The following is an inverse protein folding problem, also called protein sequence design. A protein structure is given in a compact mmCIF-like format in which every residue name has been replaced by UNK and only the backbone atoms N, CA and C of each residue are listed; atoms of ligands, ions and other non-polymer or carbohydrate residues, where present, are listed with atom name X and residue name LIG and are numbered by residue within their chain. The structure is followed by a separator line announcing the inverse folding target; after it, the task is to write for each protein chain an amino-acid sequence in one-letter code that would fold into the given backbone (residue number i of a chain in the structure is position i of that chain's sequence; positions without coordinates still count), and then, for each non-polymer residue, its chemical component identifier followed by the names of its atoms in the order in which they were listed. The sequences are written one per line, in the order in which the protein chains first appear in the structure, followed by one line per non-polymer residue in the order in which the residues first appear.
data_IF_663391391478
#
_entry.id   IF_663391391478
#
_cell.length_a   1.000
_cell.length_b   1.000
_cell.length_c   1.000
_cell.angle_alpha   90.00
_cell.angle_beta   90.00
_cell.angle_gamma   90.00
#
_symmetry.space_group_name_H-M   'P 1'
#
loop_
_entity.id
_entity.type
_entity.pdbx_description
1 polymer ?
#
# COMPACT_ATOMS: atom_id res chain seq x y z
N UNK A 1 7.48 3.78 22.17
CA UNK A 1 6.19 3.79 22.53
C UNK A 1 6.43 2.83 23.84
N UNK A 2 6.09 1.44 24.00
CA UNK A 2 6.16 0.44 24.86
C UNK A 2 7.42 0.89 25.64
N UNK A 3 8.31 1.63 25.80
CA UNK A 3 9.58 1.78 26.57
C UNK A 3 9.62 2.66 27.08
N UNK A 4 8.38 3.78 26.68
CA UNK A 4 7.98 5.08 27.81
C UNK A 4 6.78 4.62 28.52
N UNK A 5 6.19 3.46 28.59
CA UNK A 5 5.56 2.94 29.13
C UNK A 5 5.73 2.08 30.53
N UNK A 6 6.92 1.26 30.47
CA UNK A 6 7.63 -0.21 30.46
C UNK A 6 8.96 0.34 30.80
N UNK A 7 9.59 0.25 31.59
CA UNK A 7 10.88 0.27 32.15
C UNK A 7 12.19 -0.71 31.46
N UNK A 8 11.62 -1.76 31.28
CA UNK A 8 12.82 -3.13 30.86
C UNK A 8 11.63 -3.77 29.26
N UNK A 9 11.75 -2.91 28.70
CA UNK A 9 10.55 -3.56 27.44
C UNK A 9 12.15 -4.08 26.46
N UNK A 10 11.84 -5.58 26.02
CA UNK A 10 13.61 -5.75 25.20
C UNK A 10 13.30 -5.54 23.30
N UNK A 11 14.34 -5.54 22.64
CA UNK A 11 13.62 -5.70 21.40
C UNK A 11 13.02 -7.01 20.73
N UNK A 12 13.09 -8.09 21.42
CA UNK A 12 12.09 -8.98 21.10
C UNK A 12 10.76 -8.74 21.46
N UNK A 13 10.48 -8.23 22.24
CA UNK A 13 8.94 -8.07 22.89
C UNK A 13 8.21 -6.84 21.95
N UNK A 14 9.33 -5.72 21.82
CA UNK A 14 8.96 -4.90 20.91
C UNK A 14 8.71 -5.53 19.29
N UNK A 15 9.74 -6.33 18.85
CA UNK A 15 9.17 -6.88 17.45
C UNK A 15 8.14 -8.08 17.72
N UNK A 16 7.57 -8.63 18.72
CA UNK A 16 6.69 -9.58 19.03
C UNK A 16 5.37 -8.27 18.83
N UNK A 17 5.08 -7.44 19.16
CA UNK A 17 3.89 -6.61 19.28
C UNK A 17 3.96 -6.02 17.97
N UNK A 18 5.51 -5.77 17.34
CA UNK A 18 5.25 -5.23 15.79
C UNK A 18 4.72 -6.46 14.71
N UNK A 19 5.09 -7.52 15.25
CA UNK A 19 4.56 -8.58 14.21
C UNK A 19 3.31 -8.69 14.17
N UNK A 20 2.89 -9.08 15.51
CA UNK A 20 1.05 -9.02 15.66
C UNK A 20 0.18 -8.07 14.90
N UNK A 21 0.50 -6.25 14.97
CA UNK A 21 0.40 -5.42 14.69
C UNK A 21 0.14 -5.41 13.17
N UNK A 22 1.19 -6.17 12.64
CA UNK A 22 1.62 -5.95 11.12
C UNK A 22 0.64 -7.03 10.83
N UNK A 23 0.59 -8.08 11.40
CA UNK A 23 -0.48 -9.46 10.85
C UNK A 23 -1.82 -9.13 10.68
N UNK A 24 -2.18 -8.21 12.01
CA UNK A 24 -3.67 -7.71 11.68
C UNK A 24 -3.93 -6.70 11.08
N UNK A 25 -3.09 -6.39 10.51
CA UNK A 25 -3.19 -5.08 9.81
C UNK A 25 -3.28 -5.77 8.18
N UNK A 26 -2.34 -6.84 7.68
CA UNK A 26 -2.47 -7.52 6.27
C UNK A 26 -3.69 -8.15 6.47
N UNK A 27 -4.00 -8.56 7.59
CA UNK A 27 -5.79 -9.53 7.75
C UNK A 27 -7.07 -9.20 7.56
N UNK A 28 -7.01 -7.63 7.79
CA UNK A 28 -7.47 -6.51 7.45
C UNK A 28 -7.72 -5.97 6.51
N UNK A 29 -6.29 -5.60 5.79
CA UNK A 29 -6.52 -5.68 4.73
C UNK A 29 -7.05 -6.17 3.45
N UNK A 30 -6.86 -7.75 4.09
CA UNK A 30 -6.98 -8.57 2.94
C UNK A 30 -8.68 -8.67 2.83
N UNK A 31 -9.57 -8.39 4.47
CA UNK A 31 -10.84 -8.53 4.48
C UNK A 31 -11.42 -6.91 4.11
N UNK A 32 -11.25 -6.10 4.01
CA UNK A 32 -11.52 -4.90 3.15
C UNK A 32 -11.91 -4.97 1.32
N UNK A 33 -10.89 -5.73 1.09
CA UNK A 33 -10.49 -5.84 -0.41
C UNK A 33 -11.64 -6.64 -0.94
N UNK A 34 -11.56 -7.98 0.36
CA UNK A 34 -12.53 -9.06 -0.88
C UNK A 34 -13.85 -9.07 -0.33
N UNK A 35 -14.25 -8.44 0.82
CA UNK A 35 -15.62 -8.62 1.61
C UNK A 35 -16.64 -8.14 0.83
N UNK A 36 -16.15 -6.53 0.07
CA UNK A 36 -17.01 -5.63 -0.66
C UNK A 36 -17.42 -6.33 -2.00
N UNK A 37 -16.53 -7.28 -2.35
CA UNK A 37 -16.49 -7.91 -3.44
C UNK A 37 -17.33 -9.12 -4.03
N UNK A 38 -17.91 -10.09 -2.38
CA UNK A 38 -18.70 -10.39 -2.33
C UNK A 38 -20.39 -9.42 -2.79
N UNK A 39 -20.58 -8.64 -1.92
CA UNK A 39 -21.62 -7.26 -2.37
C UNK A 39 -21.90 -6.88 -3.96
N UNK A 40 -20.43 -6.37 -4.66
CA UNK A 40 -20.30 -6.00 -5.73
C UNK A 40 -20.77 -7.55 -6.79
N UNK A 41 -20.71 -8.47 -6.78
CA UNK A 41 -20.53 -9.83 -7.56
C UNK A 41 -22.43 -9.88 -7.32
N UNK A 42 -22.93 -9.66 -6.50
CA UNK A 42 -24.02 -9.65 -5.91
C UNK A 42 -24.28 -11.33 -5.40
N UNK A 43 -23.39 -11.52 -5.11
CA UNK A 43 -23.33 -13.18 -3.75
C UNK A 43 -23.92 -13.01 -2.62
N UNK A 44 -23.78 -11.57 -2.20
CA UNK A 44 -24.31 -11.18 -0.78
C UNK A 44 -24.75 -9.93 -1.27
N UNK A 45 -26.27 -10.07 -0.19
CA UNK A 45 -26.91 -8.26 0.32
C UNK A 45 -26.40 -7.74 0.83
N UNK A 46 -25.99 -8.07 1.89
CA UNK A 46 -25.60 -7.36 3.27
C UNK A 46 -24.17 -8.28 3.87
N UNK A 47 -23.12 -7.42 4.33
CA UNK A 47 -22.32 -8.21 4.97
C UNK A 47 -22.77 -8.94 6.32
N UNK A 48 -22.66 -10.15 6.50
CA UNK A 48 -22.44 -11.24 7.22
C UNK A 48 -21.48 -11.21 8.59
N UNK A 49 -21.12 -10.74 9.10
CA UNK A 49 -20.40 -10.19 10.51
C UNK A 49 -19.91 -11.65 10.80
N UNK A 50 -20.67 -12.79 10.76
CA UNK A 50 -20.11 -13.92 11.26
C UNK A 50 -19.37 -15.10 10.14
N UNK A 51 -19.80 -14.97 8.87
CA UNK A 51 -19.41 -15.74 8.07
C UNK A 51 -17.69 -14.86 7.44
N UNK A 52 -18.14 -13.50 7.97
CA UNK A 52 -16.90 -12.95 7.63
C UNK A 52 -15.83 -13.42 8.73
N UNK A 53 -15.99 -12.98 9.80
CA UNK A 53 -15.06 -13.11 10.67
C UNK A 53 -14.42 -14.95 10.83
N UNK A 54 -15.43 -15.67 10.70
CA UNK A 54 -14.96 -17.28 10.06
C UNK A 54 -14.02 -17.22 9.05
N UNK A 55 -13.98 -16.36 7.61
CA UNK A 55 -13.31 -16.28 6.59
C UNK A 55 -11.54 -15.90 7.01
N UNK A 56 -11.92 -14.52 7.82
CA UNK A 56 -10.54 -13.81 8.67
C UNK A 56 -10.00 -15.06 9.26
N UNK A 57 -10.50 -15.66 10.16
CA UNK A 57 -9.61 -16.58 11.16
C UNK A 57 -9.15 -17.61 10.06
N UNK A 58 -9.71 -18.31 9.73
CA UNK A 58 -9.06 -19.42 8.75
C UNK A 58 -8.29 -18.94 7.39
N UNK A 59 -8.93 -18.03 6.83
CA UNK A 59 -7.79 -16.98 6.21
C UNK A 59 -5.94 -16.96 6.81
N UNK A 60 -6.56 -16.28 8.07
CA UNK A 60 -5.33 -15.77 8.42
C UNK A 60 -4.62 -17.17 9.07
N UNK A 61 -5.39 -18.63 9.69
CA UNK A 61 -4.76 -19.88 10.35
C UNK A 61 -3.78 -20.61 8.91
N UNK A 62 -4.33 -20.34 7.81
CA UNK A 62 -3.72 -20.67 6.60
C UNK A 62 -2.69 -19.99 6.12
N UNK A 63 -2.52 -18.74 6.24
CA UNK A 63 -1.73 -17.82 5.59
C UNK A 63 -0.47 -17.63 6.51
N UNK A 64 -0.67 -18.43 8.07
CA UNK A 64 0.79 -18.57 9.16
C UNK A 64 1.14 -19.76 8.64
N UNK A 65 0.20 -20.76 8.64
CA UNK A 65 0.55 -22.44 7.96
C UNK A 65 1.77 -22.11 6.70
N UNK A 66 1.19 -21.26 5.48
CA UNK A 66 1.86 -21.33 4.39
C UNK A 66 3.71 -20.34 4.80
N UNK A 67 3.24 -19.45 5.54
CA UNK A 67 4.60 -18.56 6.14
C UNK A 67 5.13 -19.34 6.74
N UNK A 68 4.91 -20.28 7.55
CA UNK A 68 5.57 -21.49 8.36
C UNK A 68 6.44 -22.25 7.47
N UNK A 69 5.31 -23.07 6.34
CA UNK A 69 6.05 -23.88 5.58
C UNK A 69 7.39 -23.22 4.12
N UNK A 70 6.89 -22.14 3.61
CA UNK A 70 7.67 -21.07 3.05
C UNK A 70 8.77 -20.49 3.08
N UNK A 71 9.15 -20.41 4.31
CA UNK A 71 9.82 -19.27 5.58
C UNK A 71 11.69 -20.11 5.28
N UNK A 72 11.53 -21.03 4.93
CA UNK A 72 12.95 -22.14 4.68
C UNK A 72 13.59 -21.51 3.44
N UNK A 73 12.22 -22.06 2.44
CA UNK A 73 12.64 -21.76 0.99
C UNK A 73 13.34 -20.09 0.83
N UNK A 74 12.20 -18.95 1.54
CA UNK A 74 12.36 -17.18 0.67
C UNK A 74 13.41 -16.94 1.61
N UNK A 75 13.22 -17.19 3.15
CA UNK A 75 14.49 -16.64 4.07
C UNK A 75 15.75 -17.32 4.11
N UNK A 76 15.98 -18.61 4.01
CA UNK A 76 16.80 -19.20 4.57
C UNK A 76 17.74 -19.63 3.41
N UNK A 77 17.03 -20.02 2.10
CA UNK A 77 17.53 -20.69 0.64
C UNK A 77 17.69 -19.61 -0.10
N UNK A 78 16.95 -19.22 -0.61
CA UNK A 78 17.05 -17.65 -1.69
C UNK A 78 17.46 -16.71 -1.38
N UNK A 79 17.40 -16.88 0.62
CA UNK A 79 17.58 -14.99 0.22
C UNK A 79 17.21 -14.04 0.32
N UNK A 80 16.11 -13.73 0.08
CA UNK A 80 15.37 -13.29 -0.61
C UNK A 80 15.31 -11.67 0.16
N UNK A 81 15.62 -10.57 -0.71
CA UNK A 81 15.48 -9.38 -0.02
C UNK A 81 13.77 -8.76 0.76
N UNK A 82 13.87 -8.75 1.79
CA UNK A 82 12.83 -7.87 2.41
C UNK A 82 12.88 -6.57 3.11
N UNK A 83 12.67 -5.77 2.10
CA UNK A 83 13.22 -4.38 2.22
C UNK A 83 12.27 -3.68 3.64
N UNK A 84 11.05 -4.08 3.68
CA UNK A 84 10.39 -3.46 4.69
C UNK A 84 10.65 -4.10 6.04
N UNK A 85 11.03 -5.19 5.80
CA UNK A 85 11.68 -6.13 6.94
C UNK A 85 12.79 -5.37 7.58
N UNK A 86 13.75 -5.02 6.67
CA UNK A 86 14.94 -4.50 7.05
C UNK A 86 14.53 -3.16 7.62
N UNK A 87 13.79 -2.39 7.52
CA UNK A 87 13.17 -0.96 7.79
C UNK A 87 12.66 -0.66 9.23
N UNK A 88 11.75 -2.10 9.15
CA UNK A 88 11.34 -2.20 10.64
C UNK A 88 12.12 -2.53 11.88
N UNK A 89 13.34 -3.88 11.09
CA UNK A 89 14.02 -3.77 11.91
C UNK A 89 15.21 -2.49 12.35
N UNK A 90 15.25 -1.46 11.98
CA UNK A 90 15.76 -0.40 12.08
C UNK A 90 15.53 0.63 13.10
N UNK A 91 14.28 0.53 12.69
CA UNK A 91 13.72 1.48 13.67
C UNK A 91 13.39 0.86 15.00
N UNK A 92 13.12 -0.61 15.20
CA UNK A 92 13.43 -1.40 16.33
C UNK A 92 14.81 -1.23 16.99
N UNK A 93 15.60 -1.61 16.43
CA UNK A 93 17.04 -1.55 16.66
C UNK A 93 17.53 0.42 17.05
N UNK A 94 17.29 1.35 16.41
CA UNK A 94 17.64 2.53 16.86
C UNK A 94 16.37 3.23 17.99
N UNK A 95 15.01 2.35 18.01
CA UNK A 95 14.52 2.66 19.63
C UNK A 95 14.94 1.64 20.46
N UNK A 96 15.58 1.09 20.33
CA UNK A 96 16.58 0.63 21.52
C UNK A 96 17.55 1.33 21.72
N UNK A 97 18.35 1.20 20.95
CA UNK A 97 19.77 2.02 21.11
C UNK A 97 19.62 3.63 21.63
N UNK A 98 18.62 4.15 21.44
CA UNK A 98 18.50 5.33 21.52
C UNK A 98 19.55 6.51 20.77
N UNK A 99 19.98 7.46 20.73
CA UNK A 99 21.00 8.78 20.47
C UNK A 99 20.52 8.72 18.97
N UNK A 100 21.45 8.70 18.26
CA UNK A 100 20.83 9.73 16.94
C UNK A 100 19.80 9.42 16.20
N UNK A 101 19.84 8.18 16.19
CA UNK A 101 18.99 7.37 15.85
C UNK A 101 17.11 7.28 15.78
N UNK A 102 16.93 7.10 16.94
CA UNK A 102 15.65 7.80 17.71
C UNK A 102 15.56 8.99 17.42
N UNK A 103 16.55 10.14 17.63
CA UNK A 103 16.01 11.73 17.16
C UNK A 103 15.70 11.57 15.79
N UNK A 104 16.45 10.89 14.95
CA UNK A 104 15.86 10.85 13.33
C UNK A 104 14.68 10.40 12.99
N UNK A 105 14.00 9.26 13.88
CA UNK A 105 12.54 8.82 13.73
C UNK A 105 11.58 9.87 14.82
N UNK A 106 12.00 10.67 15.45
CA UNK A 106 11.26 11.30 15.82
C UNK A 106 11.16 12.95 15.17
N UNK A 107 12.10 13.29 14.13
CA UNK A 107 12.03 14.11 13.19
C UNK A 107 11.34 13.82 12.34
N UNK A 108 11.43 12.62 11.67
CA UNK A 108 10.59 11.81 10.93
C UNK A 108 9.18 12.16 10.64
N UNK A 109 8.82 11.73 11.99
CA UNK A 109 7.33 11.53 12.96
C UNK A 109 7.08 13.08 12.67
N UNK A 110 7.37 13.78 13.08
CA UNK A 110 7.12 15.59 13.26
C UNK A 110 6.88 16.19 12.18
N UNK A 111 7.79 15.76 11.06
CA UNK A 111 7.82 16.45 9.54
C UNK A 111 6.51 15.53 8.52
N UNK A 112 6.31 14.00 8.84
CA UNK A 112 5.33 13.29 8.26
C UNK A 112 3.87 13.68 8.96
N UNK A 113 3.55 14.07 10.07
CA UNK A 113 2.83 14.65 10.85
C UNK A 113 2.15 15.55 10.56
N UNK A 114 3.08 16.81 10.65
CA UNK A 114 2.43 18.46 9.66
C UNK A 114 2.83 18.39 8.74
N UNK A 115 3.35 17.46 7.41
CA UNK A 115 2.84 17.43 6.08
C UNK A 115 1.43 16.55 6.08
N UNK A 116 1.13 15.55 6.99
CA UNK A 116 -0.24 15.18 7.21
C UNK A 116 -1.44 16.07 7.86
N UNK A 117 -0.78 16.66 8.68
CA UNK A 117 -2.01 17.67 9.19
C UNK A 117 -2.57 19.01 8.02
N UNK A 118 -1.30 19.61 7.26
CA UNK A 118 -0.90 20.55 6.16
C UNK A 118 -1.99 20.12 4.92
N UNK A 119 -1.55 19.17 4.67
CA UNK A 119 -2.52 18.52 3.49
C UNK A 119 -3.88 18.05 3.85
N UNK A 120 -4.48 17.08 4.97
CA UNK A 120 -5.26 16.30 5.21
C UNK A 120 -6.54 17.19 5.87
N UNK A 121 -6.07 18.23 7.29
CA UNK A 121 -6.70 19.12 7.80
C UNK A 121 -7.00 20.74 7.20
N UNK A 122 -5.63 21.34 6.75
CA UNK A 122 -5.71 22.87 5.98
C UNK A 122 -6.24 22.78 4.68
N UNK A 123 -5.98 21.43 3.66
CA UNK A 123 -6.43 21.06 2.71
C UNK A 123 -5.83 22.48 1.62
N UNK A 124 -4.74 22.44 2.29
CA UNK A 124 -3.60 23.54 1.46
C UNK A 124 -2.82 23.25 -0.06
N UNK A 125 -3.00 22.07 0.28
CA UNK A 125 -2.19 21.33 -0.86
C UNK A 125 -2.72 19.77 -1.58
N UNK A 126 -2.77 20.33 -3.27
CA UNK A 126 -4.04 19.57 -3.61
C UNK A 126 -2.99 17.40 -3.21
N UNK A 127 -3.59 16.78 -3.01
CA UNK A 127 -3.30 15.69 -2.88
C UNK A 127 -2.56 15.12 -4.07
N UNK A 128 -3.32 14.81 -5.40
CA UNK A 128 -2.85 14.83 -6.65
C UNK A 128 -2.91 16.16 -7.59
N UNK A 129 -1.82 15.74 -8.62
CA UNK A 129 -1.26 16.68 -9.76
C UNK A 129 -1.62 15.59 -11.16
N UNK A 130 -2.65 16.08 -11.74
CA UNK A 130 -3.32 15.30 -12.71
C UNK A 130 -3.68 16.42 -13.88
N UNK A 131 -3.53 15.77 -15.13
CA UNK A 131 -3.62 16.18 -16.41
C UNK A 131 -4.04 15.35 -17.32
N UNK A 132 -5.30 15.58 -17.86
CA UNK A 132 -5.13 15.15 -19.16
C UNK A 132 -5.74 15.78 -20.61
N UNK A 133 -5.17 15.10 -21.65
CA UNK A 133 -5.13 15.87 -23.02
C UNK A 133 -5.61 14.69 -23.99
N UNK A 134 -6.03 15.42 -25.10
CA UNK A 134 -6.91 14.81 -25.94
C UNK A 134 -5.72 14.81 -27.20
N UNK A 135 -5.36 14.06 -27.59
CA UNK A 135 -4.60 14.06 -29.05
C UNK A 135 -4.68 12.89 -29.93
N UNK A 136 -4.78 13.39 -31.10
CA UNK A 136 -5.21 12.09 -32.34
C UNK A 136 -6.54 11.35 -32.40
N UNK A 137 -7.63 11.91 -31.28
CA UNK A 137 -8.50 11.01 -30.70
C UNK A 137 -8.50 9.68 -29.80
N UNK A 138 -7.07 9.83 -29.60
CA UNK A 138 -6.81 9.49 -27.71
C UNK A 138 -6.95 10.00 -26.60
N UNK A 139 -7.30 10.02 -25.26
CA UNK A 139 -7.04 10.46 -24.11
C UNK A 139 -5.68 9.99 -23.76
N UNK A 140 -4.96 10.96 -23.20
CA UNK A 140 -3.69 10.53 -22.64
C UNK A 140 -3.89 11.37 -21.13
N UNK A 141 -3.60 10.98 -19.91
CA UNK A 141 -3.70 11.35 -18.94
C UNK A 141 -2.12 10.79 -18.11
N UNK A 142 -1.52 11.96 -17.31
CA UNK A 142 -0.99 11.64 -16.37
C UNK A 142 -1.16 12.41 -15.02
N UNK A 143 -0.90 11.52 -13.95
CA UNK A 143 -1.10 11.91 -12.29
C UNK A 143 -0.15 11.53 -11.57
N UNK A 144 0.51 12.59 -10.92
CA UNK A 144 0.93 11.86 -9.58
C UNK A 144 0.30 12.46 -8.00
N UNK A 145 0.49 11.43 -7.22
CA UNK A 145 -0.12 11.69 -5.85
C UNK A 145 1.45 11.91 -5.06
N UNK A 146 1.12 13.35 -4.43
CA UNK A 146 1.89 13.46 -3.69
C UNK A 146 1.78 13.07 -1.80
N UNK A 147 2.09 12.08 -1.81
CA UNK A 147 2.49 11.41 -0.68
C UNK A 147 3.12 10.82 -0.02
N UNK A 148 3.84 11.32 0.93
CA UNK A 148 4.83 11.07 1.43
C UNK A 148 5.40 9.54 1.69
N UNK A 149 4.03 9.32 2.36
CA UNK A 149 4.11 7.55 2.54
C UNK A 149 4.76 6.67 1.08
N UNK A 150 4.17 6.87 -0.15
CA UNK A 150 4.40 6.65 -0.85
C UNK A 150 5.57 6.61 -1.38
N UNK A 151 6.22 8.19 -1.43
CA UNK A 151 7.75 7.95 -1.73
C UNK A 151 8.47 7.76 -0.79
N UNK A 152 8.20 7.06 0.63
CA UNK A 152 9.25 6.47 1.52
C UNK A 152 8.70 5.26 1.41
N UNK A 153 7.75 4.49 0.71
CA UNK A 153 7.83 3.30 0.37
C UNK A 153 8.72 2.86 -0.88
N UNK A 154 8.80 4.11 -1.77
CA UNK A 154 9.05 3.84 -3.13
C UNK A 154 10.98 3.55 -2.66
N UNK A 155 11.31 4.25 -1.79
CA UNK A 155 12.79 4.76 -1.03
C UNK A 155 12.95 3.51 -0.64
N UNK A 156 12.36 3.03 0.30
CA UNK A 156 12.63 1.25 1.22
C UNK A 156 12.85 0.33 0.30
N UNK A 157 11.65 0.42 -1.33
CA UNK A 157 11.35 -1.00 -1.68
C UNK A 157 12.97 -1.41 -2.84
N UNK A 158 13.10 0.46 -3.15
CA UNK A 158 14.34 0.21 -4.13
C UNK A 158 14.23 0.46 -5.31
N UNK A 159 15.31 0.96 -6.04
CA UNK A 159 15.33 1.47 -7.50
C UNK A 159 14.53 0.23 -8.29
N UNK A 160 15.22 -0.88 -8.12
CA UNK A 160 14.62 -2.24 -8.83
C UNK A 160 13.39 -2.54 -8.98
N UNK A 161 12.44 -2.80 -7.56
CA UNK A 161 11.16 -2.88 -7.32
C UNK A 161 10.63 -1.36 -7.83
N UNK A 162 10.96 -0.69 -7.60
CA UNK A 162 9.82 0.24 -7.80
C UNK A 162 10.19 0.76 -9.20
N UNK A 163 11.24 0.65 -10.51
CA UNK A 163 11.08 0.83 -11.83
C UNK A 163 10.18 -0.50 -12.24
N UNK A 164 9.97 -1.80 -11.94
CA UNK A 164 8.90 -2.65 -12.24
C UNK A 164 7.60 -2.16 -12.12
N UNK A 165 7.22 -1.62 -11.01
CA UNK A 165 6.12 -1.03 -10.68
C UNK A 165 5.46 0.37 -11.81
N UNK A 166 6.82 0.91 -11.93
CA UNK A 166 6.46 2.53 -12.78
C UNK A 166 6.29 1.54 -14.03
N UNK A 167 6.83 0.71 -14.63
CA UNK A 167 6.70 0.03 -16.20
C UNK A 167 5.09 -0.09 -16.90
N UNK A 168 4.82 -0.99 -15.25
CA UNK A 168 3.38 -1.57 -15.02
C UNK A 168 2.49 -0.41 -15.25
N UNK A 169 3.03 0.73 -14.67
CA UNK A 169 1.96 1.83 -14.49
C UNK A 169 1.81 2.53 -16.03
N UNK A 170 3.24 2.67 -16.79
CA UNK A 170 3.43 3.42 -17.90
C UNK A 170 2.89 2.10 -18.93
N UNK A 171 2.88 0.97 -18.68
CA UNK A 171 2.12 -0.01 -19.94
C UNK A 171 0.42 0.45 -19.24
N UNK A 172 -0.24 0.24 -18.21
CA UNK A 172 -1.34 0.68 -18.37
C UNK A 172 -1.99 1.48 -18.68
N UNK A 173 -1.38 2.81 -17.77
CA UNK A 173 -2.18 4.22 -17.80
C UNK A 173 -1.68 4.74 -19.46
N UNK A 174 -0.39 4.07 -19.85
CA UNK A 174 0.05 5.16 -21.42
C UNK A 174 0.15 4.80 -22.27
N UNK A 175 -0.19 3.23 -22.29
CA UNK A 175 -0.27 2.15 -23.95
C UNK A 175 -1.88 1.57 -23.76
N UNK A 176 -2.10 0.52 -22.46
CA UNK A 176 -3.74 -0.06 -23.33
C UNK A 176 -4.91 0.72 -22.59
N UNK A 177 -4.53 1.53 -22.01
CA UNK A 177 -6.28 2.37 -21.88
C UNK A 177 -6.26 3.36 -22.55
N UNK A 178 -4.97 4.40 -23.58
CA UNK A 178 -5.27 4.76 -24.80
C UNK A 178 -6.15 4.16 -25.83
N UNK A 179 -5.06 2.77 -26.19
CA UNK A 179 -5.46 1.95 -27.29
C UNK A 179 -6.58 1.48 -27.11
N UNK A 180 -7.01 1.11 -25.96
CA UNK A 180 -8.74 0.63 -25.66
C UNK A 180 -9.84 1.52 -26.07
N UNK A 181 -9.61 3.02 -25.61
CA UNK A 181 -10.27 4.31 -25.51
C UNK A 181 -9.89 4.57 -27.07
N UNK A 182 -9.39 4.62 -28.05
CA UNK A 182 -8.96 4.36 -29.08
C UNK A 182 -10.10 3.36 -30.26
N UNK A 183 -10.77 2.25 -29.66
CA UNK A 183 -10.27 1.50 -30.55
C UNK A 183 -12.53 1.18 -29.66
N UNK A 184 -12.67 1.33 -28.74
CA UNK A 184 -13.82 1.12 -28.21
C UNK A 184 -14.56 2.56 -28.09
N UNK A 185 -14.23 3.74 -28.43
CA UNK A 185 -14.57 5.40 -27.98
C UNK A 185 -14.70 5.45 -26.78
N UNK A 186 -14.29 6.71 -26.12
CA UNK A 186 -14.37 6.75 -24.86
C UNK A 186 -15.56 7.67 -24.26
N UNK A 187 -16.13 7.34 -23.01
CA UNK A 187 -17.17 7.66 -22.11
C UNK A 187 -17.40 9.44 -22.46
N UNK A 188 -18.58 9.65 -22.58
CA UNK A 188 -19.14 10.87 -23.13
C UNK A 188 -18.53 11.81 -21.33
N UNK A 189 -17.90 13.55 -21.14
CA UNK A 189 -17.61 13.66 -20.33
C UNK A 189 -16.38 14.22 -20.41
N UNK A 190 -15.97 14.64 -19.25
CA UNK A 190 -14.41 15.11 -18.89
C UNK A 190 -13.73 14.24 -19.00
N UNK A 191 -12.25 14.51 -19.52
CA UNK A 191 -11.37 13.76 -20.10
C UNK A 191 -10.71 12.73 -18.98
N UNK A 192 -10.17 13.42 -17.50
CA UNK A 192 -9.79 12.55 -16.43
C UNK A 192 -11.11 11.18 -15.91
N UNK A 193 -11.83 11.95 -15.95
CA UNK A 193 -13.35 10.96 -15.78
C UNK A 193 -13.44 9.83 -16.52
N UNK A 194 -13.17 10.39 -18.05
CA UNK A 194 -13.48 8.88 -18.94
C UNK A 194 -12.12 8.16 -18.88
N UNK A 195 -11.20 8.71 -18.91
CA UNK A 195 -9.70 8.10 -18.20
C UNK A 195 -10.07 6.69 -17.75
N UNK A 196 -9.78 6.99 -16.33
CA UNK A 196 -9.94 6.70 -15.25
C UNK A 196 -11.33 5.54 -14.93
N UNK A 197 -12.53 5.87 -16.21
CA UNK A 197 -13.20 4.40 -16.24
C UNK A 197 -13.23 4.06 -16.52
N UNK A 198 -12.36 3.91 -18.03
CA UNK A 198 -11.83 2.87 -18.80
C UNK A 198 -10.78 2.33 -18.51
N UNK A 199 -9.69 2.79 -17.60
CA UNK A 199 -8.75 2.15 -16.61
C UNK A 199 -9.04 1.25 -15.91
N UNK A 200 -10.31 1.27 -14.96
CA UNK A 200 -10.39 0.82 -13.23
C UNK A 200 -11.47 0.00 -13.86
N UNK A 201 -12.40 0.20 -14.93
CA UNK A 201 -13.48 -0.93 -15.18
C UNK A 201 -13.14 -2.03 -16.76
N UNK A 202 -11.75 -2.44 -17.02
CA UNK A 202 -11.52 -2.68 -18.20
C UNK A 202 -9.77 -2.78 -18.30
N UNK A 203 -9.28 -2.49 -17.53
CA UNK A 203 -7.69 -2.47 -18.08
C UNK A 203 -6.91 -3.16 -17.01
N UNK A 204 -7.58 -2.41 -15.57
CA UNK A 204 -7.38 -3.31 -14.36
C UNK A 204 -7.55 -4.28 -13.77
N UNK A 205 -8.05 -4.79 -14.58
CA UNK A 205 -8.86 -6.53 -14.53
C UNK A 205 -8.20 -7.36 -15.83
#
# INVERSE_FOLDING_TARGET
ILRLMFNDVSILENNSVQTMASAGESLAAGVIFTVPAFLVVGLWTDINWGITLAIALLGGWLGTMFTIALRRLFIVEEALPYPEGVACREVLVAGEEGGDGMVAILYALGIGALYGFVVKVMAAVHHAVEGAVEFLGTRLYAGADLSVALFSVGFIVGLRIASFIFLGGVIGFGILTPIYGFVHGWPEGDLAAGFTAIFLGQIRY
#
